data_IF_941782936545
#
_entry.id   IF_941782936545
#
_cell.length_a   1.000
_cell.length_b   1.000
_cell.length_c   1.000
_cell.angle_alpha   90.00
_cell.angle_beta   90.00
_cell.angle_gamma   90.00
#
_symmetry.space_group_name_H-M   'P 1'
#
loop_
_entity.id
_entity.type
_entity.pdbx_description
1 polymer ?
#
# COMPACT_ATOMS: atom_id res chain seq x y z
N UNK A 1 7.27 18.92 21.55
CA UNK A 1 7.93 18.01 20.22
C UNK A 1 8.38 16.85 21.36
N UNK A 2 7.66 15.37 20.81
CA UNK A 2 7.51 14.42 21.41
C UNK A 2 8.61 13.17 21.42
N UNK A 3 8.85 12.38 22.13
CA UNK A 3 10.15 11.50 22.05
C UNK A 3 9.42 10.36 21.54
N UNK A 4 9.97 9.23 21.24
CA UNK A 4 9.38 7.91 20.69
C UNK A 4 8.85 7.23 22.50
N UNK A 5 7.44 6.59 22.62
CA UNK A 5 7.21 5.86 23.66
C UNK A 5 8.05 5.09 23.81
N UNK A 6 8.40 4.52 24.87
CA UNK A 6 9.47 3.26 25.88
C UNK A 6 8.53 1.78 24.80
N UNK A 7 9.75 0.83 24.29
CA UNK A 7 9.49 -0.18 23.77
C UNK A 7 10.48 -1.13 22.98
N UNK A 8 10.45 -1.83 21.78
CA UNK A 8 11.46 -2.24 21.22
C UNK A 8 11.19 -2.02 20.16
N UNK A 9 12.32 -1.97 19.56
CA UNK A 9 12.78 -0.95 17.61
C UNK A 9 13.88 -1.25 17.28
N UNK A 10 13.26 -1.17 15.74
CA UNK A 10 14.54 -1.22 14.94
C UNK A 10 14.77 0.29 14.82
N UNK A 11 16.39 0.46 14.75
CA UNK A 11 16.71 1.91 14.40
C UNK A 11 17.64 2.45 12.92
N UNK A 12 16.80 2.96 12.27
CA UNK A 12 17.35 2.96 10.71
C UNK A 12 17.41 4.43 10.38
N UNK A 13 18.45 4.65 9.92
CA UNK A 13 18.92 5.99 9.53
C UNK A 13 18.09 6.41 8.22
N UNK A 14 18.16 7.72 8.46
CA UNK A 14 16.92 8.20 7.05
C UNK A 14 18.13 7.87 5.84
N UNK A 15 19.24 8.16 5.73
CA UNK A 15 20.21 7.81 4.48
C UNK A 15 20.12 6.85 4.01
N UNK A 16 20.18 6.06 2.66
CA UNK A 16 19.82 5.17 2.09
C UNK A 16 21.17 4.33 2.11
N UNK A 17 22.05 3.56 2.04
CA UNK A 17 23.65 2.55 1.54
C UNK A 17 23.21 3.32 0.13
N UNK A 18 25.03 3.30 -0.47
CA UNK A 18 24.95 3.74 -2.30
C UNK A 18 24.20 2.61 -2.86
N UNK A 19 24.04 1.31 -2.33
CA UNK A 19 23.33 0.55 -3.15
C UNK A 19 21.72 0.98 -2.58
N UNK A 20 21.10 1.57 -2.33
CA UNK A 20 20.00 2.13 -1.80
C UNK A 20 19.32 0.96 -0.93
N UNK A 21 20.37 0.11 0.17
CA UNK A 21 19.65 -0.46 1.34
C UNK A 21 19.04 0.66 2.30
N UNK A 22 18.31 0.26 2.91
CA UNK A 22 18.07 0.82 4.56
C UNK A 22 18.98 0.42 5.30
N UNK A 23 19.76 1.14 6.27
CA UNK A 23 20.75 1.15 7.04
C UNK A 23 20.17 1.15 8.45
N UNK A 24 20.39 -0.27 9.23
CA UNK A 24 20.04 -0.58 10.80
C UNK A 24 20.98 -0.79 11.93
N UNK A 25 20.72 -0.08 13.15
CA UNK A 25 21.88 -0.14 13.85
C UNK A 25 21.86 -1.35 14.25
N UNK A 26 22.86 -1.89 14.45
CA UNK A 26 22.58 -3.90 14.60
C UNK A 26 24.29 -3.86 15.88
N UNK A 27 23.98 -4.82 16.79
CA UNK A 27 24.76 -4.99 17.97
C UNK A 27 25.33 -6.35 17.31
N UNK A 28 26.61 -6.08 17.54
CA UNK A 28 27.29 -6.99 17.13
C UNK A 28 28.14 -8.30 18.01
N UNK A 29 28.74 -7.89 19.29
CA UNK A 29 29.35 -8.12 20.29
C UNK A 29 29.50 -7.38 21.66
N UNK A 30 29.13 -7.82 22.80
CA UNK A 30 29.97 -7.41 24.43
C UNK A 30 31.29 -6.52 23.96
N UNK A 31 31.57 -5.36 24.33
CA UNK A 31 32.25 -4.68 24.54
C UNK A 31 32.70 -3.98 22.70
N UNK A 32 31.89 -4.36 21.89
CA UNK A 32 32.37 -3.75 20.90
C UNK A 32 31.55 -2.56 19.96
N UNK A 33 31.87 -2.23 19.43
CA UNK A 33 30.83 -1.04 18.64
C UNK A 33 29.57 -1.86 17.99
N UNK A 34 28.62 -0.81 17.71
CA UNK A 34 27.84 -1.09 16.89
C UNK A 34 27.80 -0.49 15.66
N UNK A 35 27.51 -1.02 14.75
CA UNK A 35 27.56 -1.05 13.19
C UNK A 35 25.71 -0.48 12.54
N UNK A 36 26.10 -0.54 11.59
CA UNK A 36 25.03 -0.07 10.45
C UNK A 36 25.16 -1.01 9.52
N UNK A 37 24.02 -2.05 9.36
CA UNK A 37 24.26 -3.13 8.32
C UNK A 37 22.89 -2.87 7.53
N UNK A 38 22.69 -3.59 6.69
CA UNK A 38 21.36 -3.75 5.52
C UNK A 38 20.33 -4.20 6.71
N UNK A 39 18.92 -3.69 6.66
CA UNK A 39 18.05 -3.83 7.67
C UNK A 39 17.48 -5.61 7.39
N UNK A 40 17.20 -5.98 8.24
CA UNK A 40 16.78 -7.19 8.72
C UNK A 40 15.84 -7.15 9.39
N UNK A 41 15.07 -8.69 9.98
CA UNK A 41 14.58 -9.34 10.71
C UNK A 41 15.61 -9.50 12.23
N UNK A 42 16.59 -9.66 12.24
CA UNK A 42 17.27 -10.23 13.01
C UNK A 42 17.23 -9.99 14.71
N UNK A 43 17.41 -10.40 15.74
CA UNK A 43 17.88 -9.97 16.95
C UNK A 43 18.55 -9.31 17.37
N UNK A 44 19.57 -8.85 17.01
CA UNK A 44 20.61 -8.18 16.77
C UNK A 44 20.35 -6.51 16.44
N UNK A 45 19.34 -6.39 15.49
CA UNK A 45 18.89 -5.12 14.99
C UNK A 45 18.12 -4.27 16.06
N UNK A 46 17.04 -4.98 16.73
CA UNK A 46 15.95 -5.11 17.54
C UNK A 46 16.57 -4.45 19.08
N UNK A 47 16.26 -3.23 19.40
CA UNK A 47 16.62 -2.56 20.86
C UNK A 47 15.83 -2.20 21.51
N UNK A 48 15.75 -3.04 23.11
CA UNK A 48 15.13 -1.97 23.94
C UNK A 48 15.63 -0.94 24.03
N UNK A 49 14.16 0.14 24.05
CA UNK A 49 13.99 1.71 24.39
C UNK A 49 13.16 2.37 25.40
N UNK A 50 14.23 1.95 26.24
CA UNK A 50 13.63 2.86 27.97
C UNK A 50 13.97 4.05 28.46
N UNK A 51 12.55 4.60 28.81
CA UNK A 51 13.11 5.62 29.63
C UNK A 51 13.43 5.83 30.53
N UNK A 52 14.32 6.60 30.91
CA UNK A 52 15.14 6.75 32.03
C UNK A 52 14.92 8.28 33.13
N UNK A 53 14.75 9.10 32.63
CA UNK A 53 14.03 10.10 33.04
C UNK A 53 13.27 11.13 32.16
N UNK A 54 12.66 12.50 32.56
CA UNK A 54 11.77 12.91 31.54
C UNK A 54 12.58 13.40 30.13
N UNK A 55 13.78 13.33 30.31
CA UNK A 55 14.55 14.33 29.09
C UNK A 55 15.43 12.97 28.49
N UNK A 56 15.63 11.84 28.87
CA UNK A 56 16.86 10.82 27.94
C UNK A 56 16.28 9.44 28.60
N UNK A 57 16.47 8.32 27.51
CA UNK A 57 16.51 7.17 26.99
C UNK A 57 17.66 6.43 27.49
N UNK A 58 17.47 4.73 27.23
CA UNK A 58 18.62 3.95 27.59
C UNK A 58 18.55 3.07 26.15
N UNK A 59 18.89 2.40 25.57
CA UNK A 59 18.81 1.61 24.50
C UNK A 59 20.09 0.24 24.94
N UNK A 60 18.65 -1.18 24.71
CA UNK A 60 19.74 -2.20 25.36
C UNK A 60 19.48 -3.35 23.88
N UNK A 61 20.10 -4.14 23.33
CA UNK A 61 20.00 -4.78 22.35
C UNK A 61 18.90 -6.09 23.07
N UNK A 62 18.18 -6.39 22.21
CA UNK A 62 17.43 -7.72 22.46
C UNK A 62 17.82 -8.67 22.88
N UNK A 63 18.88 -9.22 22.21
CA UNK A 63 19.82 -10.64 22.00
C UNK A 63 20.72 -10.45 23.07
N UNK A 64 20.55 -9.48 23.92
CA UNK A 64 21.12 -9.06 25.23
C UNK A 64 20.73 -7.76 26.28
N UNK A 65 19.86 -8.05 26.82
CA UNK A 65 19.24 -7.19 27.85
C UNK A 65 19.79 -6.53 28.65
N UNK A 66 20.97 -7.24 29.03
CA UNK A 66 21.91 -6.76 30.17
C UNK A 66 22.96 -5.78 30.15
N UNK A 67 22.72 -5.90 28.55
CA UNK A 67 23.98 -4.61 27.99
C UNK A 67 23.15 -3.33 27.68
N UNK A 68 23.82 -2.35 27.35
CA UNK A 68 23.26 -0.80 26.71
C UNK A 68 24.40 -0.29 26.11
N UNK A 69 24.20 0.61 25.26
CA UNK A 69 24.90 1.58 23.99
C UNK A 69 25.46 2.35 25.39
N UNK A 70 26.79 2.96 25.40
CA UNK A 70 27.44 3.52 25.75
C UNK A 70 28.47 4.62 24.99
N UNK A 71 29.13 5.36 25.32
CA UNK A 71 30.14 6.36 24.56
C UNK A 71 31.39 5.56 24.57
N UNK A 72 31.96 4.94 23.32
CA UNK A 72 33.45 4.80 22.97
C UNK A 72 34.16 6.05 22.79
N UNK A 73 35.17 5.34 21.77
CA UNK A 73 36.11 6.46 21.23
C UNK A 73 35.72 7.14 19.81
N UNK A 74 34.70 7.51 19.87
CA UNK A 74 34.28 8.22 18.18
C UNK A 74 32.82 7.31 18.23
N UNK A 75 32.93 6.34 18.70
CA UNK A 75 31.56 5.23 18.26
C UNK A 75 30.66 5.02 19.22
N UNK A 76 29.74 4.29 19.16
CA UNK A 76 28.58 3.61 20.22
C UNK A 76 29.01 2.31 20.42
N UNK A 77 29.63 1.95 21.33
CA UNK A 77 30.02 0.96 21.63
C UNK A 77 28.68 0.17 22.90
N UNK A 78 28.64 -0.90 23.35
CA UNK A 78 27.24 -1.88 23.85
C UNK A 78 28.39 -2.73 25.07
N UNK A 79 27.91 -2.00 26.23
CA UNK A 79 28.53 -2.32 27.12
C UNK A 79 27.64 -3.13 28.57
N UNK A 80 28.31 -3.51 29.69
CA UNK A 80 27.35 -3.59 30.55
C UNK A 80 26.28 -2.63 31.67
N UNK A 81 25.09 -2.48 31.71
CA UNK A 81 24.27 -1.63 31.95
C UNK A 81 24.92 -0.72 33.42
N UNK A 82 25.08 0.28 33.10
CA UNK A 82 25.62 1.42 34.17
C UNK A 82 25.06 3.06 34.18
N UNK A 83 23.75 3.26 33.84
CA UNK A 83 22.99 4.09 33.69
C UNK A 83 23.45 5.14 32.03
N UNK A 84 24.29 4.63 31.52
CA UNK A 84 24.62 4.95 30.03
C UNK A 84 23.04 5.39 29.35
N UNK A 85 22.80 6.73 28.90
CA UNK A 85 21.96 7.55 28.42
C UNK A 85 21.82 8.16 27.65
N UNK A 86 20.72 8.37 26.79
CA UNK A 86 20.76 9.57 25.40
C UNK A 86 19.88 10.06 25.57
N UNK A 87 20.15 11.94 24.90
CA UNK A 87 18.58 12.53 24.25
C UNK A 87 18.33 12.38 23.01
N UNK A 88 16.91 11.89 23.41
CA UNK A 88 16.05 11.88 22.02
C UNK A 88 15.24 12.88 21.59
N UNK A 89 15.23 13.69 20.51
CA UNK A 89 14.46 14.17 19.94
C UNK A 89 13.70 14.38 18.80
N UNK A 90 12.45 14.44 19.15
CA UNK A 90 11.65 13.92 16.96
C UNK A 90 11.94 15.82 16.98
N UNK A 91 12.35 16.33 15.25
CA UNK A 91 12.53 17.19 15.16
C UNK A 91 11.72 17.07 13.79
N UNK A 92 11.16 18.16 12.83
CA UNK A 92 10.57 17.86 11.50
C UNK A 92 10.82 16.82 10.31
N UNK A 93 12.51 16.72 10.48
CA UNK A 93 12.98 16.03 9.68
C UNK A 93 13.34 14.63 10.05
N UNK A 94 13.19 14.11 11.29
CA UNK A 94 13.32 12.74 11.72
C UNK A 94 13.72 13.16 13.13
N UNK A 95 14.16 11.74 13.64
CA UNK A 95 14.35 11.45 14.97
C UNK A 95 16.14 12.01 15.26
N UNK A 96 16.56 12.46 16.33
CA UNK A 96 18.23 12.48 16.49
C UNK A 96 18.45 12.36 18.01
N UNK A 97 19.72 11.00 18.05
CA UNK A 97 19.64 10.65 19.46
C UNK A 97 21.12 11.15 19.86
N UNK A 98 21.45 11.80 20.87
CA UNK A 98 22.33 12.84 21.24
C UNK A 98 22.80 12.30 22.85
N UNK A 99 24.15 12.84 22.81
CA UNK A 99 24.60 12.92 24.37
C UNK A 99 23.69 13.54 25.52
N UNK A 100 24.16 13.36 26.56
CA UNK A 100 23.10 13.51 27.75
C UNK A 100 23.64 15.53 27.79
N UNK A 101 24.65 15.95 27.02
CA UNK A 101 24.67 17.25 27.18
C UNK A 101 24.69 17.77 25.83
N UNK A 102 23.91 17.19 25.05
CA UNK A 102 23.63 17.45 23.78
C UNK A 102 24.68 18.32 22.50
N UNK A 103 25.94 17.48 22.81
CA UNK A 103 26.91 18.39 22.04
C UNK A 103 27.60 17.56 21.18
N UNK A 104 26.92 15.93 21.33
CA UNK A 104 27.15 15.35 20.25
C UNK A 104 26.26 14.19 19.62
N UNK A 105 25.79 14.13 18.53
CA UNK A 105 25.35 13.10 17.34
C UNK A 105 25.56 11.84 17.22
N UNK A 106 24.75 10.43 17.67
CA UNK A 106 24.82 9.88 16.72
C UNK A 106 24.91 10.07 15.11
N UNK A 107 25.76 9.39 14.17
CA UNK A 107 25.63 9.63 12.76
C UNK A 107 25.98 8.62 12.06
N UNK A 108 25.60 8.11 10.61
CA UNK A 108 25.67 7.57 9.87
C UNK A 108 27.06 7.83 8.70
N UNK A 109 27.99 7.65 9.14
CA UNK A 109 29.51 8.43 8.97
C UNK A 109 29.50 8.42 7.57
N UNK A 110 29.60 7.31 6.79
CA UNK A 110 29.51 7.42 5.12
C UNK A 110 28.06 6.57 4.83
N UNK A 111 27.08 6.24 5.84
CA UNK A 111 25.74 5.52 5.61
C UNK A 111 26.41 4.38 4.37
N UNK A 112 27.70 3.65 4.91
CA UNK A 112 27.55 1.89 4.18
C UNK A 112 27.28 1.28 5.12
N UNK A 113 27.16 0.03 4.61
CA UNK A 113 26.93 -1.48 4.80
C UNK A 113 28.21 -2.01 5.57
N UNK A 114 27.96 -1.63 6.95
CA UNK A 114 28.85 -2.67 7.62
C UNK A 114 30.16 -1.47 8.67
N UNK A 115 29.62 0.00 8.78
CA UNK A 115 30.32 0.99 8.95
C UNK A 115 29.64 1.14 10.21
N UNK A 116 31.18 1.45 11.42
CA UNK A 116 30.34 2.12 12.97
C UNK A 116 29.62 2.88 13.37
N UNK A 117 28.76 2.65 13.77
CA UNK A 117 27.63 3.76 14.37
C UNK A 117 28.48 4.78 15.00
N UNK A 118 28.56 5.85 14.20
CA UNK A 118 29.74 7.20 14.60
C UNK A 118 28.85 7.93 16.20
N UNK A 119 29.68 8.65 16.80
CA UNK A 119 29.05 9.48 18.16
C UNK A 119 30.58 11.11 17.55
N UNK A 120 29.84 12.26 16.71
CA UNK A 120 30.43 13.05 16.55
C UNK A 120 30.00 14.73 17.31
N UNK A 121 30.59 15.42 17.35
CA UNK A 121 29.87 16.71 17.70
C UNK A 121 29.47 17.24 16.09
N UNK A 122 28.19 18.27 16.16
CA UNK A 122 26.90 18.36 15.56
C UNK A 122 25.84 17.47 15.65
N UNK A 123 24.65 18.46 15.27
CA UNK A 123 23.31 18.23 15.48
C UNK A 123 22.14 17.55 14.59
N UNK A 124 22.67 17.77 13.06
CA UNK A 124 21.53 18.18 12.16
C UNK A 124 22.28 16.93 10.51
N UNK A 125 21.59 17.06 9.88
CA UNK A 125 21.55 16.15 8.67
C UNK A 125 21.04 14.87 8.32
N UNK A 126 20.75 14.52 7.18
CA UNK A 126 19.71 13.32 7.03
C UNK A 126 20.85 12.10 8.17
N UNK A 127 22.15 12.19 7.40
CA UNK A 127 22.63 10.99 8.26
C UNK A 127 23.48 10.69 10.10
N UNK A 128 22.43 12.21 10.17
CA UNK A 128 22.49 12.24 11.89
C UNK A 128 20.87 11.54 12.32
N UNK A 129 19.86 11.35 11.54
CA UNK A 129 18.50 11.66 11.38
C UNK A 129 18.25 9.70 11.16
N UNK A 130 17.60 9.46 12.66
CA UNK A 130 17.02 8.12 12.47
C UNK A 130 15.30 8.29 12.46
N UNK A 131 15.23 6.88 12.39
CA UNK A 131 13.61 6.49 12.15
C UNK A 131 13.38 5.29 12.78
N UNK A 132 12.74 5.27 14.16
CA UNK A 132 12.15 3.86 15.01
C UNK A 132 11.09 3.90 14.41
N UNK A 133 11.62 2.09 14.59
CA UNK A 133 10.56 1.47 13.65
C UNK A 133 10.64 0.14 15.23
N UNK A 134 8.83 0.01 15.67
CA UNK A 134 8.41 -0.56 16.27
C UNK A 134 8.47 -2.26 16.70
N UNK A 135 9.17 -3.07 17.14
CA UNK A 135 9.24 -3.80 17.24
C UNK A 135 8.03 -4.72 18.24
N UNK A 136 7.25 -5.53 18.07
CA UNK A 136 6.38 -5.87 18.59
C UNK A 136 4.79 -5.23 17.92
N UNK A 137 5.12 -3.80 17.67
CA UNK A 137 4.25 -3.28 16.41
C UNK A 137 4.56 -4.24 15.41
N UNK A 138 5.01 -4.76 14.92
CA UNK A 138 6.64 -5.43 14.16
C UNK A 138 6.67 -4.26 12.71
N UNK A 139 8.00 -4.65 11.44
CA UNK A 139 7.64 -4.57 10.37
C UNK A 139 6.21 -5.42 9.81
N UNK A 140 5.34 -5.12 10.10
CA UNK A 140 4.21 -5.68 9.12
C UNK A 140 5.50 -6.05 7.98
N UNK A 141 5.30 -7.26 7.53
CA UNK A 141 5.51 -7.15 6.23
C UNK A 141 5.48 -6.88 4.91
N UNK A 142 6.48 -6.05 4.38
CA UNK A 142 6.32 -4.52 4.04
C UNK A 142 5.05 -3.77 3.95
N UNK A 143 4.61 -3.56 5.26
CA UNK A 143 3.32 -3.11 5.88
C UNK A 143 2.34 -3.90 4.47
N UNK A 144 1.76 -4.71 4.36
CA UNK A 144 0.82 -5.17 3.91
C UNK A 144 -0.07 -4.43 3.11
N UNK A 145 0.12 -3.70 2.11
CA UNK A 145 -0.03 -2.88 1.53
C UNK A 145 -0.64 -3.59 0.76
N UNK A 146 -1.58 -4.26 0.74
CA UNK A 146 -1.93 -4.87 -0.11
C UNK A 146 -2.83 -4.33 -1.43
N UNK A 147 -2.19 -4.60 -2.52
CA UNK A 147 -1.96 -3.73 -3.29
C UNK A 147 -3.49 -4.27 -4.26
N UNK A 148 -4.33 -3.30 -4.82
CA UNK A 148 -5.04 -3.77 -5.28
C UNK A 148 -4.91 -3.18 -7.06
N UNK A 149 -4.73 -3.68 -8.04
CA UNK A 149 -4.35 -3.74 -9.41
C UNK A 149 -5.59 -4.38 -9.80
N UNK A 150 -6.07 -3.43 -11.06
CA UNK A 150 -7.72 -3.38 -11.52
C UNK A 150 -6.78 -3.20 -13.05
N UNK A 151 -7.85 -4.32 -13.71
CA UNK A 151 -7.23 -4.03 -15.38
C UNK A 151 -8.78 -4.32 -16.04
N UNK A 152 -8.84 -3.71 -17.04
CA UNK A 152 -9.33 -4.12 -17.55
C UNK A 152 -9.20 -3.62 -19.46
N UNK A 153 -10.15 -4.57 -20.25
CA UNK A 153 -9.22 -4.42 -21.60
C UNK A 153 -10.69 -3.76 -23.15
N UNK A 154 -10.52 -3.20 -23.35
CA UNK A 154 -11.01 -3.16 -25.02
C UNK A 154 -10.36 -4.00 -26.00
N UNK A 155 -11.57 -4.78 -26.58
CA UNK A 155 -11.11 -5.54 -27.47
C UNK A 155 -11.50 -4.41 -29.39
N UNK A 156 -10.53 -5.38 -30.19
CA UNK A 156 -10.87 -4.76 -31.63
C UNK A 156 -12.19 -5.14 -32.07
N UNK A 157 -13.06 -4.61 -32.87
CA UNK A 157 -14.35 -5.17 -33.00
C UNK A 157 -14.14 -6.68 -34.16
N UNK A 158 -12.54 -6.83 -34.37
CA UNK A 158 -12.27 -8.06 -35.26
C UNK A 158 -12.17 -9.33 -33.98
N UNK A 159 -12.07 -8.74 -33.00
CA UNK A 159 -11.39 -10.14 -32.14
C UNK A 159 -12.95 -11.09 -31.74
N UNK A 160 -12.44 -12.07 -32.28
CA UNK A 160 -13.80 -13.45 -31.83
C UNK A 160 -14.15 -13.39 -30.17
N UNK A 161 -15.01 -13.89 -29.87
CA UNK A 161 -15.50 -14.32 -28.53
C UNK A 161 -14.42 -15.50 -28.19
N UNK A 162 -14.15 -16.79 -28.77
CA UNK A 162 -13.16 -17.28 -28.60
C UNK A 162 -12.17 -16.88 -28.17
N UNK A 163 -10.97 -16.11 -28.73
CA UNK A 163 -10.27 -15.03 -28.83
C UNK A 163 -9.83 -14.50 -27.26
N UNK A 164 -11.34 -13.79 -26.80
CA UNK A 164 -11.64 -12.82 -25.90
C UNK A 164 -11.68 -14.14 -25.06
N UNK A 165 -12.36 -15.45 -24.58
CA UNK A 165 -12.52 -16.25 -23.82
C UNK A 165 -10.47 -16.80 -23.44
N UNK A 166 -10.18 -16.83 -24.70
CA UNK A 166 -8.67 -17.64 -24.18
C UNK A 166 -7.75 -16.31 -23.27
N UNK A 167 -8.31 -15.28 -24.00
CA UNK A 167 -7.33 -14.55 -23.07
C UNK A 167 -7.81 -14.16 -22.02
N UNK A 168 -9.24 -14.32 -21.31
CA UNK A 168 -9.49 -14.44 -20.12
C UNK A 168 -9.07 -15.94 -19.45
N UNK A 169 -9.27 -16.74 -20.10
CA UNK A 169 -8.37 -18.17 -19.13
C UNK A 169 -7.05 -17.56 -18.83
N UNK A 170 -6.47 -17.20 -19.95
CA UNK A 170 -4.97 -16.90 -19.66
C UNK A 170 -4.73 -16.05 -18.31
N UNK A 171 -5.31 -15.20 -18.75
CA UNK A 171 -5.39 -13.82 -17.49
C UNK A 171 -5.33 -14.64 -15.91
N UNK A 172 -6.53 -15.55 -16.04
CA UNK A 172 -6.90 -16.04 -14.63
C UNK A 172 -5.83 -17.26 -13.94
N UNK A 173 -5.07 -17.91 -14.69
CA UNK A 173 -4.16 -18.66 -14.99
C UNK A 173 -3.03 -17.97 -13.92
N UNK A 174 -2.85 -16.74 -14.28
CA UNK A 174 -1.75 -15.78 -13.64
C UNK A 174 -1.38 -15.73 -12.18
N UNK A 175 -2.97 -16.12 -11.77
CA UNK A 175 -3.01 -16.77 -10.24
C UNK A 175 -2.29 -17.78 -9.98
N UNK A 176 -2.13 -18.76 -10.27
CA UNK A 176 -0.67 -19.81 -10.03
C UNK A 176 0.30 -19.80 -10.87
N UNK A 177 -0.04 -19.16 -11.88
CA UNK A 177 1.92 -19.31 -12.83
C UNK A 177 2.68 -18.05 -12.38
N UNK A 178 2.14 -17.01 -11.54
CA UNK A 178 3.03 -16.14 -11.15
C UNK A 178 3.33 -16.72 -9.95
N UNK A 179 4.73 -17.39 -9.90
CA UNK A 179 5.26 -17.40 -8.77
C UNK A 179 6.60 -16.79 -8.05
N UNK A 180 6.62 -16.74 -7.07
CA UNK A 180 7.73 -16.16 -6.31
C UNK A 180 8.89 -17.08 -6.49
N UNK A 181 9.93 -16.90 -6.77
CA UNK A 181 11.55 -17.51 -6.93
C UNK A 181 11.74 -17.40 -5.42
N UNK A 182 12.19 -16.51 -4.47
CA UNK A 182 12.37 -17.16 -3.55
C UNK A 182 11.48 -17.82 -2.78
N UNK A 183 10.39 -18.05 -2.61
CA UNK A 183 9.53 -19.13 -1.30
C UNK A 183 8.63 -20.34 -2.58
N UNK A 184 8.86 -20.35 -4.01
CA UNK A 184 8.42 -21.06 -4.89
C UNK A 184 6.77 -21.07 -4.91
N UNK A 185 6.25 -20.08 -4.34
CA UNK A 185 4.36 -20.13 -4.19
C UNK A 185 3.54 -18.74 -5.16
N UNK A 186 2.41 -19.30 -5.17
CA UNK A 186 2.00 -17.87 -6.00
C UNK A 186 1.87 -16.86 -4.97
N UNK A 187 2.50 -15.59 -5.78
CA UNK A 187 2.51 -14.49 -5.04
C UNK A 187 1.09 -13.83 -4.97
N UNK A 188 0.13 -13.78 -6.34
CA UNK A 188 -1.08 -13.09 -6.49
C UNK A 188 -1.95 -13.74 -5.55
N UNK A 189 -2.65 -13.00 -4.74
CA UNK A 189 -3.18 -13.27 -3.24
C UNK A 189 -4.74 -13.60 -3.83
N UNK A 190 -5.90 -12.82 -4.43
CA UNK A 190 -6.69 -13.04 -5.23
C UNK A 190 -6.42 -12.30 -6.65
N UNK A 191 -7.59 -13.33 -7.53
CA UNK A 191 -7.57 -12.41 -9.20
C UNK A 191 -8.64 -12.60 -9.23
N UNK A 192 -9.86 -12.15 -9.39
CA UNK A 192 -11.07 -12.06 -10.27
C UNK A 192 -11.02 -11.84 -10.98
N UNK A 193 -12.39 -12.43 -11.94
CA UNK A 193 -12.67 -11.38 -14.00
C UNK A 193 -13.78 -11.61 -14.09
N UNK A 194 -14.36 -10.88 -15.24
CA UNK A 194 -15.34 -11.38 -15.60
C UNK A 194 -15.65 -10.47 -16.98
N UNK A 195 -16.65 -10.63 -17.51
CA UNK A 195 -17.57 -9.71 -18.77
C UNK A 195 -17.84 -8.24 -17.87
N UNK A 196 -18.13 -7.43 -18.52
CA UNK A 196 -18.59 -6.04 -18.23
C UNK A 196 -20.08 -6.50 -18.52
N UNK A 197 -20.98 -6.57 -17.63
CA UNK A 197 -22.34 -6.21 -17.73
C UNK A 197 -23.53 -5.05 -16.62
N UNK A 198 -22.54 -3.86 -17.10
CA UNK A 198 -22.66 -2.33 -16.31
C UNK A 198 -23.53 -1.91 -16.99
N UNK A 199 -24.77 -1.50 -16.59
CA UNK A 199 -25.78 -0.40 -17.60
C UNK A 199 -25.94 0.66 -17.45
N UNK A 200 -24.99 1.49 -16.52
CA UNK A 200 -24.59 2.31 -15.70
C UNK A 200 -24.62 3.81 -17.46
N UNK A 201 -23.64 2.78 -18.20
CA UNK A 201 -23.15 3.21 -19.48
C UNK A 201 -22.00 4.40 -19.48
N UNK A 202 -21.27 4.04 -18.23
CA UNK A 202 -20.26 4.78 -18.24
C UNK A 202 -18.99 3.97 -18.41
N UNK A 203 -19.09 2.97 -18.98
CA UNK A 203 -17.63 1.81 -19.05
C UNK A 203 -16.84 1.80 -20.45
N UNK A 204 -16.88 2.72 -21.08
CA UNK A 204 -16.27 3.59 -21.80
C UNK A 204 -15.46 2.72 -22.95
N UNK A 205 -16.33 1.33 -23.37
CA UNK A 205 -16.19 0.28 -24.15
C UNK A 205 -15.57 -0.64 -23.78
N UNK A 206 -15.15 -0.70 -22.41
CA UNK A 206 -14.60 -2.01 -21.64
C UNK A 206 -15.04 -2.96 -21.31
N UNK A 207 -14.44 -4.28 -21.96
CA UNK A 207 -15.64 -5.27 -22.26
C UNK A 207 -15.14 -6.45 -20.92
N UNK A 208 -14.23 -6.89 -20.60
CA UNK A 208 -13.48 -7.54 -19.90
C UNK A 208 -12.74 -6.34 -18.98
N UNK A 209 -12.97 -7.15 -17.48
CA UNK A 209 -12.41 -6.55 -16.01
C UNK A 209 -11.47 -7.70 -15.29
N UNK A 210 -10.74 -7.67 -14.08
CA UNK A 210 -9.69 -8.56 -14.03
C UNK A 210 -9.35 -7.25 -12.45
N UNK A 211 -9.71 -7.36 -11.32
CA UNK A 211 -9.08 -7.09 -9.74
C UNK A 211 -7.96 -8.06 -9.60
N UNK A 212 -7.52 -8.10 -9.11
CA UNK A 212 -6.53 -8.37 -8.80
C UNK A 212 -5.31 -8.10 -7.10
N UNK A 213 -5.00 -8.89 -6.23
CA UNK A 213 -4.62 -8.81 -5.18
C UNK A 213 -2.97 -9.05 -4.80
N UNK A 214 -2.55 -7.92 -4.64
CA UNK A 214 -0.62 -8.93 -4.45
C UNK A 214 -0.44 -8.37 -3.16
N UNK A 215 -0.06 -8.88 -1.97
CA UNK A 215 0.07 -9.14 -0.81
C UNK A 215 1.38 -7.97 -0.49
N UNK A 216 2.14 -7.81 -1.42
CA UNK A 216 3.26 -6.69 -0.96
C UNK A 216 3.52 -5.71 -2.73
N UNK A 217 3.62 -4.47 -2.35
CA UNK A 217 4.19 -3.62 -3.58
C UNK A 217 5.24 -4.69 -4.41
N UNK A 218 6.50 -5.10 -3.50
CA UNK A 218 7.57 -5.82 -4.35
C UNK A 218 6.81 -6.62 -5.57
N UNK A 219 5.96 -7.31 -4.57
CA UNK A 219 5.47 -8.33 -5.63
C UNK A 219 4.70 -7.88 -7.05
N UNK A 220 4.19 -7.07 -6.55
CA UNK A 220 3.23 -6.04 -7.72
C UNK A 220 4.31 -5.50 -8.62
N UNK A 221 5.43 -5.08 -8.61
CA UNK A 221 6.35 -5.04 -9.19
C UNK A 221 7.33 -5.58 -9.57
N UNK A 222 7.39 -6.79 -9.49
CA UNK A 222 8.05 -8.06 -9.89
C UNK A 222 7.06 -8.19 -11.20
N UNK A 223 5.38 -8.62 -10.63
CA UNK A 223 4.41 -8.31 -11.90
C UNK A 223 4.80 -8.16 -12.89
N UNK A 224 4.64 -6.56 -12.69
CA UNK A 224 4.79 -5.66 -13.74
C UNK A 224 6.01 -5.46 -14.90
N UNK A 225 7.09 -5.61 -14.22
CA UNK A 225 8.47 -5.89 -14.95
C UNK A 225 9.02 -6.99 -15.59
N UNK A 226 8.96 -8.22 -14.17
CA UNK A 226 10.11 -9.18 -14.60
C UNK A 226 9.31 -10.60 -14.44
N UNK A 227 8.25 -10.42 -14.04
CA UNK A 227 7.59 -12.12 -14.03
C UNK A 227 7.09 -12.39 -15.62
N UNK A 228 7.78 -13.75 -16.14
CA UNK A 228 7.70 -14.19 -17.70
C UNK A 228 5.90 -14.64 -17.59
N UNK A 229 5.65 -14.97 -16.92
CA UNK A 229 4.26 -15.75 -16.88
C UNK A 229 3.25 -14.30 -17.46
N UNK A 230 3.75 -13.26 -16.77
CA UNK A 230 2.47 -11.95 -16.95
C UNK A 230 3.42 -11.52 -18.54
N UNK A 231 4.58 -11.44 -18.39
CA UNK A 231 5.04 -11.11 -19.93
C UNK A 231 4.55 -11.78 -21.40
N UNK A 232 4.18 -13.14 -20.88
CA UNK A 232 3.91 -14.10 -22.26
C UNK A 232 2.61 -13.90 -22.15
N UNK A 233 1.48 -13.11 -21.31
CA UNK A 233 0.42 -12.97 -21.25
C UNK A 233 0.46 -11.68 -21.72
N UNK A 234 0.80 -10.74 -21.56
CA UNK A 234 0.93 -9.38 -22.72
C UNK A 234 1.31 -9.71 -23.92
N UNK A 235 2.18 -10.29 -24.51
CA UNK A 235 2.06 -10.98 -26.24
C UNK A 235 1.22 -11.38 -26.58
N UNK A 236 0.67 -12.29 -25.83
CA UNK A 236 -0.80 -12.74 -25.96
C UNK A 236 -1.83 -11.98 -26.29
N UNK A 237 -1.99 -11.21 -25.44
CA UNK A 237 -3.39 -10.26 -25.50
C UNK A 237 -3.35 -9.02 -26.12
N UNK A 238 -2.00 -8.63 -26.32
CA UNK A 238 -1.57 -7.30 -27.31
C UNK A 238 -2.60 -6.95 -28.85
N UNK A 239 -2.20 -8.37 -29.88
CA UNK A 239 -2.80 -8.15 -30.99
C UNK A 239 -4.45 -8.02 -30.93
N UNK A 240 -5.31 -8.36 -29.70
CA UNK A 240 -5.97 -8.31 -29.99
C UNK A 240 -6.98 -6.83 -28.97
N UNK A 241 -5.84 -5.72 -28.96
CA UNK A 241 -6.85 -4.96 -28.24
C UNK A 241 -6.85 -3.39 -29.12
N UNK A 242 -7.70 -2.57 -29.20
CA UNK A 242 -8.18 -1.53 -29.74
C UNK A 242 -6.70 -0.65 -29.57
N UNK A 243 -5.59 -0.36 -29.93
CA UNK A 243 -4.69 0.41 -30.17
C UNK A 243 -4.92 1.46 -30.70
N UNK A 244 -5.45 1.92 -32.15
CA UNK A 244 -5.53 3.07 -32.59
C UNK A 244 -6.94 4.17 -32.24
N UNK A 245 -7.30 3.74 -30.98
CA UNK A 245 -8.29 4.88 -30.71
C UNK A 245 -7.48 5.24 -28.81
N UNK A 246 -6.68 5.14 -28.55
CA UNK A 246 -5.82 5.65 -27.49
C UNK A 246 -6.14 4.97 -26.10
N UNK A 247 -6.30 3.63 -26.12
CA UNK A 247 -6.94 3.06 -25.00
C UNK A 247 -7.15 1.49 -24.96
N UNK A 248 -5.44 1.19 -24.68
CA UNK A 248 -5.46 -0.75 -25.00
C UNK A 248 -6.19 -1.26 -23.37
N UNK A 249 -6.02 -0.51 -22.82
CA UNK A 249 -6.00 -0.73 -20.80
C UNK A 249 -6.78 0.20 -20.30
N UNK A 250 -7.39 -0.02 -19.27
CA UNK A 250 -7.42 0.61 -18.09
C UNK A 250 -6.99 -0.05 -16.63
N UNK A 251 -5.82 0.58 -16.53
CA UNK A 251 -4.91 -0.15 -15.09
C UNK A 251 -5.00 0.82 -14.46
N UNK A 252 -5.32 0.28 -13.03
CA UNK A 252 -5.33 1.25 -11.92
C UNK A 252 -4.63 0.55 -11.00
N UNK A 253 -4.17 1.28 -9.89
CA UNK A 253 -3.62 0.64 -8.57
C UNK A 253 -3.16 1.53 -7.83
N UNK A 254 -4.07 0.83 -6.25
CA UNK A 254 -4.35 1.75 -5.01
C UNK A 254 -4.06 0.57 -3.66
N UNK A 255 -3.53 1.36 -2.79
CA UNK A 255 -3.87 0.73 -1.63
C UNK A 255 -4.71 1.05 -0.91
N UNK A 256 -5.46 -0.13 -0.60
CA UNK A 256 -6.80 0.15 0.48
C UNK A 256 -6.44 1.17 0.99
N UNK A 257 -7.78 2.32 1.42
CA UNK A 257 -8.23 2.72 2.35
C UNK A 257 -6.75 4.15 2.97
N UNK A 258 -6.27 4.19 1.33
CA UNK A 258 -5.19 5.22 1.17
C UNK A 258 -5.82 6.12 0.38
N UNK A 259 -6.36 7.33 0.86
CA UNK A 259 -6.77 8.71 -0.29
C UNK A 259 -5.95 10.17 -0.35
N UNK A 260 -5.02 10.12 0.41
CA UNK A 260 -3.61 11.19 0.56
C UNK A 260 -2.98 11.08 -0.27
N UNK A 261 -2.03 12.24 -1.27
CA UNK A 261 -0.62 11.97 -1.61
C UNK A 261 0.07 11.76 -0.71
N UNK A 262 0.90 11.18 -0.59
CA UNK A 262 2.30 10.89 -0.07
C UNK A 262 2.95 11.92 0.41
N UNK A 263 2.60 13.22 1.98
CA UNK A 263 3.29 14.14 2.38
C UNK A 263 2.41 14.80 3.55
N UNK A 264 1.83 14.38 4.05
CA UNK A 264 0.94 15.07 5.05
C UNK A 264 0.71 14.21 6.43
N UNK A 265 1.48 14.27 7.68
CA UNK A 265 1.68 13.63 8.60
C UNK A 265 0.23 13.08 9.42
N UNK A 266 -0.99 12.69 8.68
CA UNK A 266 -1.98 12.38 9.84
C UNK A 266 -1.68 10.47 9.16
N UNK A 267 -1.53 9.84 9.86
CA UNK A 267 -1.70 8.44 9.23
C UNK A 267 -3.27 7.84 9.10
N UNK A 268 -3.56 7.24 8.63
CA UNK A 268 -5.02 6.74 7.89
C UNK A 268 -5.04 5.67 9.46
N UNK A 269 -6.33 6.33 9.87
CA UNK A 269 -6.79 5.65 11.31
C UNK A 269 -7.86 4.30 10.64
N UNK A 270 -6.48 3.30 10.54
CA UNK A 270 -7.24 1.63 9.77
C UNK A 270 -8.63 1.34 10.52
N UNK A 271 -9.83 1.41 9.89
CA UNK A 271 -11.00 1.01 10.16
C UNK A 271 -10.54 -0.46 9.64
N UNK A 272 -10.23 -1.04 10.27
CA UNK A 272 -10.00 -2.63 10.61
C UNK A 272 -11.83 -3.37 10.06
N UNK A 273 -11.63 -3.37 8.72
CA UNK A 273 -12.67 -4.63 8.25
C UNK A 273 -12.19 -4.62 6.78
N UNK A 274 -10.53 -5.04 6.59
CA UNK A 274 -10.31 -5.76 5.65
C UNK A 274 -10.79 -7.50 5.11
N UNK A 275 -12.06 -7.74 4.69
CA UNK A 275 -11.83 -9.27 4.15
C UNK A 275 -11.13 -8.68 2.27
N UNK A 276 -10.36 -10.25 2.17
CA UNK A 276 -9.56 -10.24 0.78
C UNK A 276 -11.09 -10.60 -0.03
N UNK A 277 -11.27 -10.27 -0.93
CA UNK A 277 -12.81 -10.45 -2.17
C UNK A 277 -12.58 -11.98 -1.89
N UNK A 278 -13.67 -12.37 -1.35
CA UNK A 278 -14.30 -13.42 -1.00
C UNK A 278 -15.16 -13.81 -2.76
N UNK A 279 -14.83 -14.56 -3.32
CA UNK A 279 -15.76 -15.19 -4.60
C UNK A 279 -16.89 -16.07 -4.02
N UNK A 280 -17.39 -14.67 -3.78
CA UNK A 280 -19.39 -15.57 -3.41
C UNK A 280 -20.42 -16.01 -4.33
N UNK A 281 -20.24 -17.05 -4.55
CA UNK A 281 -20.97 -17.66 -5.66
C UNK A 281 -22.35 -16.85 -6.23
N UNK A 282 -22.71 -16.07 -7.39
CA UNK A 282 -23.44 -14.97 -7.97
C UNK A 282 -23.31 -13.81 -6.96
N UNK A 283 -22.55 -13.07 -6.51
CA UNK A 283 -22.39 -12.05 -6.29
C UNK A 283 -21.89 -11.38 -7.57
N UNK A 284 -22.04 -9.75 -7.11
CA UNK A 284 -21.35 -8.78 -8.27
C UNK A 284 -20.59 -7.78 -7.93
N UNK A 285 -19.48 -7.67 -8.69
CA UNK A 285 -18.37 -7.03 -8.38
C UNK A 285 -18.68 -5.80 -9.51
N UNK A 286 -18.36 -4.33 -8.45
CA UNK A 286 -19.06 -2.86 -9.05
C UNK A 286 -18.09 -2.03 -9.15
N UNK A 287 -16.96 -1.94 -10.24
CA UNK A 287 -15.73 -1.37 -10.12
C UNK A 287 -16.17 0.17 -10.60
N UNK A 288 -15.94 1.13 -9.48
CA UNK A 288 -16.01 2.40 -9.71
C UNK A 288 -14.42 3.50 -9.68
N UNK A 289 -14.01 4.23 -11.13
CA UNK A 289 -13.06 5.25 -10.97
C UNK A 289 -13.69 6.50 -11.29
N UNK A 290 -12.81 7.46 -10.72
CA UNK A 290 -14.05 8.70 -10.75
C UNK A 290 -12.30 9.33 -10.88
N UNK A 291 -12.55 10.62 -11.70
CA UNK A 291 -11.77 11.55 -11.49
C UNK A 291 -12.67 13.07 -11.54
N UNK A 292 -11.83 13.60 -11.04
CA UNK A 292 -12.27 15.49 -10.55
C UNK A 292 -12.05 15.96 -11.62
N UNK A 293 -12.68 17.50 -11.41
CA UNK A 293 -12.48 18.62 -12.49
C UNK A 293 -11.53 19.27 -11.81
N UNK A 294 -10.58 20.42 -12.76
CA UNK A 294 -9.98 20.96 -12.45
C UNK A 294 -9.68 21.68 -11.40
N UNK A 295 -9.04 21.97 -10.44
CA UNK A 295 -8.87 22.88 -8.82
C UNK A 295 -9.84 22.44 -7.87
N UNK A 296 -10.41 21.04 -8.03
CA UNK A 296 -10.77 19.98 -7.25
C UNK A 296 -9.46 19.96 -5.71
N UNK A 297 -10.11 20.48 -4.52
CA UNK A 297 -8.82 20.63 -3.93
C UNK A 297 -9.10 18.89 -2.87
N UNK A 298 -7.70 18.73 -2.33
CA UNK A 298 -7.88 17.25 -1.71
C UNK A 298 -8.30 17.20 -0.79
N UNK A 299 -8.89 18.57 0.13
CA UNK A 299 -10.20 18.00 1.06
C UNK A 299 -11.92 17.65 0.55
N UNK A 300 -11.98 18.14 -0.71
CA UNK A 300 -13.02 17.70 -1.72
C UNK A 300 -12.77 16.69 -1.92
N UNK A 301 -11.87 16.33 -2.65
CA UNK A 301 -11.48 14.86 -3.03
C UNK A 301 -11.35 13.36 -1.72
N UNK A 302 -10.89 14.20 -0.25
CA UNK A 302 -11.42 13.04 0.61
C UNK A 302 -12.44 13.43 1.37
N UNK A 303 -13.63 14.29 1.02
CA UNK A 303 -14.96 13.74 1.43
C UNK A 303 -15.88 13.14 0.40
N UNK A 304 -15.30 12.94 -0.73
CA UNK A 304 -16.18 11.86 -1.64
C UNK A 304 -15.34 10.25 -1.51
N UNK A 305 -14.14 10.37 -0.78
CA UNK A 305 -13.58 9.32 -0.55
C UNK A 305 -14.40 8.45 0.78
N UNK A 306 -14.32 9.78 1.61
CA UNK A 306 -15.27 9.12 2.88
C UNK A 306 -16.52 8.55 2.67
N UNK A 307 -16.74 9.63 1.81
CA UNK A 307 -18.68 9.32 2.01
C UNK A 307 -19.13 8.32 0.73
N UNK A 308 -18.09 7.89 -0.39
CA UNK A 308 -18.13 6.44 -0.94
C UNK A 308 -17.78 5.05 0.26
N UNK A 309 -16.65 5.62 1.10
CA UNK A 309 -16.18 4.16 2.00
C UNK A 309 -17.76 4.23 2.72
N UNK A 310 -18.79 4.91 3.25
CA UNK A 310 -19.43 5.14 4.33
C UNK A 310 -20.56 4.35 3.54
N UNK A 311 -21.01 4.29 2.38
CA UNK A 311 -22.05 3.43 1.36
C UNK A 311 -22.05 1.80 1.83
N UNK A 312 -20.99 1.35 2.12
CA UNK A 312 -20.77 0.01 3.08
C UNK A 312 -21.93 -0.43 4.51
N UNK A 313 -21.71 0.63 5.18
CA UNK A 313 -22.72 0.76 5.83
C UNK A 313 -24.09 1.77 5.98
N UNK A 314 -24.22 2.58 5.27
CA UNK A 314 -25.38 3.33 4.79
C UNK A 314 -26.33 2.43 3.76
N UNK A 315 -25.70 1.74 3.11
CA UNK A 315 -26.30 1.17 2.03
C UNK A 315 -26.81 -0.26 2.55
N UNK A 316 -28.75 -0.07 3.50
CA UNK A 316 -29.14 -0.48 3.95
C UNK A 316 -30.76 -1.25 2.78
N UNK A 317 -30.89 -2.51 3.16
CA UNK A 317 -31.93 -3.37 2.78
C UNK A 317 -33.10 -3.09 3.12
N UNK A 318 -34.04 -2.79 2.44
CA UNK A 318 -35.52 -1.54 2.94
C UNK A 318 -36.09 -2.70 3.88
N UNK A 319 -36.00 -3.99 3.35
CA UNK A 319 -36.82 -5.04 4.54
C UNK A 319 -36.22 -5.56 5.32
N UNK A 320 -34.82 -5.41 5.05
CA UNK A 320 -33.94 -6.21 6.60
C UNK A 320 -33.62 -4.85 7.45
N UNK A 321 -33.49 -3.62 7.16
CA UNK A 321 -32.25 -2.67 7.73
C UNK A 321 -30.95 -3.65 7.84
N UNK A 322 -30.37 -3.89 7.56
CA UNK A 322 -29.02 -4.63 7.11
C UNK A 322 -28.15 -3.80 6.25
N UNK A 323 -26.90 -3.88 6.22
CA UNK A 323 -26.02 -3.58 4.74
C UNK A 323 -25.98 -4.87 4.00
N UNK A 324 -26.03 -4.41 2.61
CA UNK A 324 -26.41 -5.65 1.86
C UNK A 324 -24.79 -5.20 0.79
N UNK A 325 -24.09 -3.94 1.29
CA UNK A 325 -22.49 -3.96 0.31
C UNK A 325 -21.65 -5.14 1.39
N UNK A 326 -21.22 -6.53 0.66
CA UNK A 326 -20.61 -7.05 1.69
C UNK A 326 -19.04 -6.89 1.61
N UNK A 327 -18.71 -6.52 0.33
CA UNK A 327 -17.28 -5.91 0.73
C UNK A 327 -16.95 -4.63 0.05
N UNK A 328 -15.91 -3.33 0.90
CA UNK A 328 -15.81 -2.04 -0.48
C UNK A 328 -14.29 -2.04 0.12
N UNK A 329 -13.65 -1.60 -1.01
CA UNK A 329 -12.38 -0.62 -0.49
C UNK A 329 -11.96 0.13 -1.81
N UNK A 330 -11.27 1.32 -1.94
CA UNK A 330 -10.68 2.13 -2.45
C UNK A 330 -9.62 2.36 -2.25
N UNK A 331 -9.01 3.46 -3.14
CA UNK A 331 -8.11 4.10 -2.57
C UNK A 331 -7.62 4.99 -3.57
N UNK A 332 -6.95 5.95 -2.96
CA UNK A 332 -6.00 6.97 -4.77
C UNK A 332 -4.49 6.42 -5.38
N UNK A 333 -5.36 6.83 -6.79
CA UNK A 333 -4.37 5.70 -7.87
C UNK A 333 -2.83 6.32 -7.49
N UNK A 334 -2.05 5.15 -8.32
CA UNK A 334 -0.57 4.85 -8.29
C UNK A 334 0.22 4.04 -8.82
N UNK A 335 -0.82 3.84 -9.77
CA UNK A 335 -0.23 3.12 -11.22
C UNK A 335 0.75 3.75 -12.00
N UNK A 336 1.80 2.68 -12.41
CA UNK A 336 3.19 2.97 -13.29
C UNK A 336 2.84 2.81 -14.80
N UNK A 337 2.27 2.25 -15.04
CA UNK A 337 1.20 1.79 -15.91
C UNK A 337 1.26 2.64 -17.04
N UNK A 338 0.58 3.90 -16.74
CA UNK A 338 0.28 5.36 -17.41
C UNK A 338 -0.83 5.13 -18.58
N UNK A 339 -1.73 3.87 -17.98
CA UNK A 339 -2.95 3.15 -18.67
C UNK A 339 -4.53 3.63 -17.73
N UNK A 340 -4.44 4.51 -16.56
CA UNK A 340 -4.89 4.99 -15.71
C UNK A 340 -5.85 6.15 -16.33
N UNK A 341 -5.83 6.39 -17.50
CA UNK A 341 -6.60 7.75 -17.84
C UNK A 341 -6.57 8.93 -17.04
N UNK A 342 -6.14 9.16 -16.58
CA UNK A 342 -6.28 10.66 -15.43
C UNK A 342 -7.56 10.19 -14.49
N UNK A 343 -7.26 9.26 -14.07
CA UNK A 343 -8.55 8.85 -12.90
C UNK A 343 -7.94 8.85 -11.83
N UNK A 344 -8.04 9.67 -10.59
CA UNK A 344 -7.26 9.86 -9.48
C UNK A 344 -7.85 8.64 -8.18
N UNK A 345 -8.94 8.37 -8.13
CA UNK A 345 -9.73 7.49 -7.11
C UNK A 345 -10.32 5.70 -7.97
N UNK A 346 -10.14 4.82 -7.28
CA UNK A 346 -11.16 3.86 -7.83
C UNK A 346 -11.58 2.94 -6.53
N UNK A 347 -12.57 2.22 -6.40
CA UNK A 347 -13.46 1.73 -5.53
C UNK A 347 -13.71 -0.01 -6.23
N UNK A 348 -13.87 -0.94 -5.19
CA UNK A 348 -14.25 -2.00 -5.59
C UNK A 348 -15.36 -2.30 -4.70
N UNK A 349 -16.63 -2.65 -5.32
CA UNK A 349 -17.06 -2.58 -4.06
C UNK A 349 -17.96 -4.20 -4.24
N UNK A 350 -18.36 -5.30 -3.81
CA UNK A 350 -19.33 -6.22 -3.70
C UNK A 350 -20.31 -6.60 -3.17
N UNK A 351 -21.44 -6.94 -3.95
CA UNK A 351 -22.34 -7.29 -3.44
C UNK A 351 -22.97 -8.81 -3.73
N UNK A 352 -23.88 -8.83 -2.41
CA UNK A 352 -23.93 -10.48 -2.35
C UNK A 352 -24.27 -11.04 -3.40
N UNK A 353 -25.77 -10.13 -4.27
CA UNK A 353 -26.45 -10.72 -5.51
C UNK A 353 -26.35 -9.68 -6.73
N UNK A 354 -26.96 -9.59 -7.96
CA UNK A 354 -27.22 -9.07 -8.57
C UNK A 354 -28.07 -8.28 -8.72
N UNK A 355 -29.89 -8.49 -7.59
CA UNK A 355 -30.65 -8.07 -7.46
C UNK A 355 -30.23 -6.61 -6.05
N UNK A 356 -28.83 -6.89 -5.46
CA UNK A 356 -28.70 -6.04 -4.51
C UNK A 356 -27.96 -4.96 -5.40
N UNK A 357 -27.23 -5.40 -6.13
CA UNK A 357 -26.39 -4.05 -6.96
C UNK A 357 -27.39 -3.25 -7.92
N UNK A 358 -28.76 -3.87 -8.46
CA UNK A 358 -29.54 -3.53 -9.31
C UNK A 358 -30.38 -2.30 -8.39
N UNK A 359 -30.25 -2.53 -7.15
CA UNK A 359 -30.99 -2.17 -6.42
C UNK A 359 -29.99 -1.07 -5.64
N UNK A 360 -28.83 -1.01 -5.62
CA UNK A 360 -27.97 -0.23 -5.23
C UNK A 360 -28.13 1.40 -6.35
N UNK A 361 -27.69 0.92 -7.84
CA UNK A 361 -27.73 2.26 -8.28
C UNK A 361 -29.18 2.90 -9.05
N UNK A 362 -30.35 1.87 -8.85
CA UNK A 362 -31.43 2.59 -9.62
C UNK A 362 -32.41 3.04 -7.95
N UNK A 363 -31.98 2.77 -6.31
CA UNK A 363 -33.16 3.05 -5.94
C UNK A 363 -32.44 3.19 -4.12
N UNK A 364 -31.31 2.88 -3.88
CA UNK A 364 -30.53 3.12 -2.80
C UNK A 364 -30.19 4.67 -2.37
N UNK A 365 -30.72 5.69 -0.97
CA UNK A 365 -31.49 6.93 -1.37
C UNK A 365 -29.55 7.49 -0.77
N UNK A 366 -28.58 6.24 -0.11
CA UNK A 366 -27.36 6.81 0.20
C UNK A 366 -26.27 7.15 -0.85
N UNK A 367 -26.53 6.44 -1.80
CA UNK A 367 -25.93 6.25 -3.28
C UNK A 367 -26.34 7.65 -4.19
N UNK A 368 -27.56 7.70 -3.85
CA UNK A 368 -27.73 9.09 -4.02
C UNK A 368 -27.31 10.30 -3.37
N UNK A 369 -27.05 10.41 -2.30
CA UNK A 369 -26.67 11.45 -1.66
C UNK A 369 -24.90 11.36 -1.99
N UNK A 370 -24.55 10.21 -1.90
CA UNK A 370 -22.87 10.22 -2.48
C UNK A 370 -22.78 11.15 -3.95
N UNK A 371 -23.88 10.87 -4.61
CA UNK A 371 -24.00 11.50 -6.03
C UNK A 371 -23.98 12.91 -5.91
N UNK A 372 -24.78 13.39 -5.23
CA UNK A 372 -24.62 14.37 -4.86
C UNK A 372 -23.80 15.53 -4.26
N UNK A 373 -22.76 14.72 -3.63
CA UNK A 373 -21.80 14.99 -3.18
C UNK A 373 -20.63 15.34 -3.95
N UNK A 374 -20.47 14.11 -5.38
CA UNK A 374 -19.95 13.77 -6.23
C UNK A 374 -20.20 14.64 -7.42
N UNK A 375 -21.13 14.77 -8.09
CA UNK A 375 -21.73 15.59 -9.46
C UNK A 375 -21.26 17.08 -9.24
N UNK A 376 -20.87 17.89 -8.44
CA UNK A 376 -20.65 19.24 -8.64
C UNK A 376 -18.90 19.30 -8.37
N UNK A 377 -18.43 18.15 -8.53
CA UNK A 377 -16.75 17.77 -8.79
C UNK A 377 -16.26 17.27 -9.64
N UNK A 378 -17.33 17.11 -10.82
CA UNK A 378 -17.09 16.37 -12.17
C UNK A 378 -16.99 17.66 -13.36
N UNK A 379 -16.78 17.17 -14.79
CA UNK A 379 -16.86 17.98 -15.53
C UNK A 379 -17.64 17.51 -16.44
N UNK A 380 -18.52 16.38 -16.53
CA UNK A 380 -19.19 15.57 -17.04
C UNK A 380 -19.41 14.08 -16.72
N UNK A 381 -19.83 13.26 -17.88
CA UNK A 381 -19.97 11.39 -17.36
C UNK A 381 -18.66 10.63 -17.74
N UNK A 382 -17.57 11.28 -18.61
CA UNK A 382 -16.30 11.30 -18.62
C UNK A 382 -15.36 11.36 -17.59
N UNK A 383 -15.81 11.83 -16.45
CA UNK A 383 -14.60 11.55 -14.95
C UNK A 383 -15.41 10.78 -14.69
N UNK A 384 -16.38 9.78 -14.72
CA UNK A 384 -16.85 8.18 -13.85
C UNK A 384 -16.26 6.98 -15.26
N UNK A 385 -15.90 5.91 -14.50
CA UNK A 385 -16.01 4.27 -14.78
C UNK A 385 -16.29 3.92 -14.23
N UNK A 386 -17.37 2.94 -15.10
CA UNK A 386 -17.84 2.04 -13.88
C UNK A 386 -18.26 0.82 -14.90
N UNK A 387 -17.97 -0.21 -13.99
CA UNK A 387 -17.57 -1.62 -14.61
C UNK A 387 -18.31 -2.59 -13.57
N UNK A 388 -19.27 -3.65 -14.25
CA UNK A 388 -19.46 -4.29 -13.01
C UNK A 388 -19.30 -5.72 -14.11
N UNK A 389 -19.21 -6.94 -13.16
CA UNK A 389 -19.18 -8.08 -13.45
C UNK A 389 -19.59 -9.43 -12.51
N UNK A 390 -19.73 -10.33 -13.10
CA UNK A 390 -19.69 -11.61 -11.87
C UNK A 390 -18.46 -12.60 -12.21
N UNK A 391 -18.29 -13.01 -10.90
CA UNK A 391 -16.60 -13.51 -11.09
C UNK A 391 -16.65 -14.92 -12.11
N UNK A 392 -16.06 -14.87 -12.89
CA UNK A 392 -15.61 -16.27 -13.51
C UNK A 392 -16.67 -16.22 -14.88
N UNK A 393 -18.06 -15.24 -14.97
CA UNK A 393 -18.47 -15.14 -16.63
C UNK A 393 -18.29 -14.38 -17.27
N UNK A 394 -17.66 -14.81 -18.55
CA UNK A 394 -17.18 -14.09 -19.43
C UNK A 394 -17.92 -14.38 -20.78
N UNK A 395 -18.68 -15.61 -20.73
CA UNK A 395 -19.80 -15.06 -22.15
C UNK A 395 -20.98 -14.45 -21.67
N UNK A 396 -21.70 -13.87 -23.27
CA UNK A 396 -23.13 -13.40 -23.00
C UNK A 396 -23.98 -14.11 -22.59
N UNK A 397 -24.79 -13.74 -21.64
CA UNK A 397 -26.14 -14.75 -21.68
C UNK A 397 -27.16 -14.42 -22.68
#
# INVERSE_FOLDING_TARGET
MSRPAPGTYYIVNKVLSPTGDKLAITFNNQGGAASLTALSNKPSQQWNVTNYNSSTMAFAPVSSPTLQTGWGSGVIVVIPAGAYVWTVKNTTNGTTIQDGGQTASWNAANATDGDKLAITPGTGGDRYTWIFVKVGDEPKPPKAENNIHIVSFKYTSTTSESAKMTVAQAFLALKTECISRSTGRPYIVSLQGGRNNSREGFDKGLEHVYVLEFATEDDRLYYLDKDPAHDKFKKLVGPYLDKPTGGDAFVFDYIPDVFAKQGTSTGPQALRMYQPLCSIPGSNIHVVALKYKSGTSETNKLLVAKAFLALKTESVSPSTGKPYIVSLTGGSNYSVEEADKNFEHAFVVEFATEADRQYFVNRDHAHDQFNDIFGPLTQGDGDRLVIDFVPGVFNRR
#
